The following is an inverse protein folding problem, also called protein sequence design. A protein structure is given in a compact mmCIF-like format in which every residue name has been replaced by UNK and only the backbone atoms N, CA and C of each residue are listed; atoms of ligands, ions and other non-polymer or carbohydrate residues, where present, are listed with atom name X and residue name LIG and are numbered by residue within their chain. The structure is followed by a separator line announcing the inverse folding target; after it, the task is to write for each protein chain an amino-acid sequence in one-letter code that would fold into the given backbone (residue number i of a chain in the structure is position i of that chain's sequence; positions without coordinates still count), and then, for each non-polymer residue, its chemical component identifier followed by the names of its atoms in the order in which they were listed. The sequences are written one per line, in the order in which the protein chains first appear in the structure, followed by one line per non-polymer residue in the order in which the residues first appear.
data_IF_478258685309
#
_entry.id   IF_478258685309
#
_cell.length_a   1.000
_cell.length_b   1.000
_cell.length_c   1.000
_cell.angle_alpha   90.00
_cell.angle_beta   90.00
_cell.angle_gamma   90.00
#
_symmetry.space_group_name_H-M   'P 1'
#
loop_
_entity.id
_entity.type
_entity.pdbx_description
1 polymer ?
#
# COMPACT_ATOMS: atom_id res chain seq x y z
N UNK A 1 25.83 -4.36 -2.94
CA UNK A 1 25.71 -2.84 -3.63
C UNK A 1 24.28 -2.56 -4.06
N UNK A 2 24.33 -3.56 -5.24
CA UNK A 2 22.70 -2.92 -5.73
C UNK A 2 21.62 -2.94 -4.59
N UNK A 3 21.36 -4.02 -3.80
CA UNK A 3 19.96 -3.94 -2.53
C UNK A 3 20.33 -2.51 -1.93
N UNK A 4 21.74 -2.01 -1.40
CA UNK A 4 21.41 -0.89 -0.79
C UNK A 4 21.10 0.52 -1.61
N UNK A 5 21.81 -0.05 -2.59
CA UNK A 5 21.17 1.26 -3.63
C UNK A 5 19.57 0.95 -3.88
N UNK A 6 19.12 0.64 -4.07
CA UNK A 6 17.35 0.30 -4.04
C UNK A 6 16.91 0.91 -3.03
N UNK A 7 17.20 0.18 -1.46
CA UNK A 7 16.87 0.51 -0.28
C UNK A 7 16.94 2.23 -0.20
N UNK A 8 17.87 3.01 -0.57
CA UNK A 8 17.83 4.04 -0.33
C UNK A 8 17.09 4.89 -1.03
N UNK A 9 16.75 4.65 -2.36
CA UNK A 9 15.80 4.69 -3.28
C UNK A 9 14.69 4.75 -2.99
N UNK A 10 14.30 3.41 -2.73
CA UNK A 10 13.19 3.05 -1.74
C UNK A 10 12.05 3.88 -0.71
N UNK A 11 13.23 3.68 -0.07
CA UNK A 11 13.17 5.08 1.29
C UNK A 11 12.68 6.24 0.77
N UNK A 12 13.43 6.77 -0.08
CA UNK A 12 13.25 8.14 -0.10
C UNK A 12 11.95 8.09 -1.12
N UNK A 13 11.72 7.20 -1.67
CA UNK A 13 10.31 7.56 -2.37
C UNK A 13 9.15 7.45 -1.66
N UNK A 14 9.32 6.61 -0.86
CA UNK A 14 8.14 6.47 0.03
C UNK A 14 8.03 7.94 1.31
N UNK A 15 8.90 8.25 1.69
CA UNK A 15 9.22 9.86 2.42
C UNK A 15 8.45 11.16 1.40
N UNK A 16 8.53 10.75 0.04
CA UNK A 16 8.72 11.60 -0.86
C UNK A 16 6.95 11.40 -0.92
N UNK A 17 6.17 10.76 -1.58
CA UNK A 17 4.99 10.16 -1.25
C UNK A 17 4.32 10.50 -0.21
N UNK A 18 4.72 10.13 0.75
CA UNK A 18 3.91 10.87 2.06
C UNK A 18 3.94 12.48 2.24
N UNK A 19 5.48 12.71 1.85
CA UNK A 19 5.29 14.61 1.87
C UNK A 19 4.31 14.90 0.98
N UNK A 20 4.48 13.94 -0.46
CA UNK A 20 3.07 15.08 -1.19
C UNK A 20 1.46 14.53 -0.62
N UNK A 21 1.58 13.32 0.12
CA UNK A 21 0.10 13.23 0.54
C UNK A 21 -0.48 13.84 1.52
N UNK A 22 0.43 14.57 2.44
CA UNK A 22 0.47 15.36 3.78
C UNK A 22 -0.42 16.73 2.79
N UNK A 23 0.67 17.22 2.00
CA UNK A 23 0.54 18.45 1.23
C UNK A 23 -0.79 18.43 0.60
N UNK A 24 -1.20 17.30 0.02
CA UNK A 24 -2.56 17.28 -0.81
C UNK A 24 -3.49 17.32 0.28
N UNK A 25 -3.38 16.45 1.50
CA UNK A 25 -4.28 16.68 2.08
C UNK A 25 -4.91 17.65 2.88
N UNK A 26 -3.86 18.90 3.14
CA UNK A 26 -3.65 19.97 3.83
C UNK A 26 -4.06 21.03 3.00
N UNK A 27 -3.97 21.01 1.23
CA UNK A 27 -4.81 21.62 0.58
C UNK A 27 -6.43 21.59 0.32
N UNK A 28 -6.46 20.77 0.58
CA UNK A 28 -8.14 19.86 0.20
C UNK A 28 -9.27 20.20 1.20
N UNK A 29 -10.06 21.44 1.06
CA UNK A 29 -11.22 22.12 2.35
C UNK A 29 -11.64 20.97 2.97
N UNK A 30 -11.96 20.76 4.06
CA UNK A 30 -12.24 19.70 4.74
C UNK A 30 -13.61 19.55 4.81
N UNK A 31 -14.36 20.75 4.47
CA UNK A 31 -15.99 20.99 4.35
C UNK A 31 -16.64 20.11 3.40
N UNK A 32 -15.76 20.02 2.42
CA UNK A 32 -16.68 19.59 1.24
C UNK A 32 -16.34 17.39 1.51
N UNK A 33 -15.52 17.14 2.41
CA UNK A 33 -15.49 15.68 2.81
C UNK A 33 -16.66 15.17 3.35
N UNK A 34 -17.17 13.88 2.42
CA UNK A 34 -18.34 13.46 3.65
C UNK A 34 -18.19 12.16 4.16
N UNK A 35 -17.93 12.11 5.02
CA UNK A 35 -17.17 10.97 6.05
C UNK A 35 -18.51 9.74 6.24
N UNK A 36 -18.38 8.99 4.98
CA UNK A 36 -19.45 8.16 5.55
C UNK A 36 -19.23 7.16 6.63
N UNK A 37 -20.37 6.82 7.27
CA UNK A 37 -20.18 5.64 8.65
C UNK A 37 -19.34 4.57 8.02
N UNK A 38 -18.53 4.13 9.08
CA UNK A 38 -17.97 2.99 8.55
C UNK A 38 -18.47 1.93 8.46
N UNK A 39 -18.59 1.36 7.11
CA UNK A 39 -19.21 -0.15 6.46
C UNK A 39 -18.80 -1.69 7.43
N UNK A 40 -19.78 -2.41 7.76
CA UNK A 40 -19.29 -3.46 8.45
C UNK A 40 -20.29 -4.42 8.27
N UNK A 41 -19.19 -5.95 7.90
CA UNK A 41 -19.79 -6.71 8.02
C UNK A 41 -18.78 -7.71 7.06
N UNK A 42 -19.87 -9.14 6.54
CA UNK A 42 -19.39 -9.49 5.45
C UNK A 42 -19.40 -9.17 3.94
N UNK A 43 -20.45 -8.36 3.73
CA UNK A 43 -20.39 -7.65 2.26
C UNK A 43 -19.14 -6.82 2.38
N UNK A 44 -19.09 -6.10 3.08
CA UNK A 44 -18.06 -4.85 3.18
C UNK A 44 -16.61 -6.28 3.38
N UNK A 45 -16.45 -6.91 3.99
CA UNK A 45 -15.37 -7.62 4.07
C UNK A 45 -14.91 -8.21 2.91
N UNK A 46 -15.92 -8.38 1.75
CA UNK A 46 -15.66 -9.33 0.24
C UNK A 46 -15.06 -8.30 -0.55
N UNK A 47 -15.75 -7.27 0.00
CA UNK A 47 -15.04 -5.59 -0.72
C UNK A 47 -13.55 -5.08 -0.81
N UNK A 48 -13.31 -5.30 0.54
CA UNK A 48 -12.16 -5.26 0.70
C UNK A 48 -11.27 -6.44 0.56
N UNK A 49 -11.17 -7.60 0.57
CA UNK A 49 -10.51 -8.64 0.29
C UNK A 49 -10.72 -8.21 -1.26
N UNK A 50 -11.79 -8.01 -2.27
CA UNK A 50 -10.78 -7.78 -3.58
C UNK A 50 -10.62 -6.91 -3.76
N UNK A 51 -10.62 -5.68 -3.56
CA UNK A 51 -9.93 -4.44 -3.45
C UNK A 51 -8.42 -4.66 -3.30
N UNK A 52 -8.01 -5.45 -2.10
CA UNK A 52 -7.27 -6.09 -1.54
C UNK A 52 -6.21 -6.67 -2.98
N UNK A 53 -6.67 -7.65 -2.98
CA UNK A 53 -6.29 -8.96 -4.18
C UNK A 53 -6.24 -8.14 -5.62
N UNK A 54 -7.22 -7.98 -5.63
CA UNK A 54 -6.72 -6.53 -6.95
C UNK A 54 -5.30 -5.91 -7.16
N UNK A 55 -5.50 -4.83 -6.19
CA UNK A 55 -4.53 -4.38 -5.84
C UNK A 55 -2.93 -5.29 -5.73
N UNK A 56 -2.69 -5.92 -5.24
CA UNK A 56 -1.53 -6.78 -4.69
C UNK A 56 -1.40 -7.22 -6.33
N UNK A 57 -2.45 -8.29 -7.19
CA UNK A 57 -2.23 -8.33 -7.86
C UNK A 57 -1.60 -7.67 -9.55
N UNK A 58 -2.17 -6.45 -9.33
CA UNK A 58 -1.89 -5.66 -9.78
C UNK A 58 -0.17 -5.19 -9.95
N UNK A 59 0.54 -5.33 -8.39
CA UNK A 59 1.96 -5.21 -8.30
C UNK A 59 2.81 -6.45 -9.10
N UNK A 60 2.12 -7.66 -9.11
CA UNK A 60 2.74 -8.75 -9.68
C UNK A 60 2.97 -8.52 -11.14
N UNK A 61 1.87 -8.33 -11.88
CA UNK A 61 1.60 -8.28 -13.34
C UNK A 61 1.91 -6.95 -13.72
N UNK A 62 1.75 -6.01 -13.43
CA UNK A 62 1.91 -4.71 -13.62
C UNK A 62 3.09 -4.16 -12.79
N UNK A 63 4.25 -5.15 -12.70
CA UNK A 63 5.12 -4.45 -11.87
C UNK A 63 6.17 -3.31 -12.14
N UNK A 64 6.35 -3.52 -13.83
CA UNK A 64 6.83 -2.37 -14.88
C UNK A 64 6.01 -0.82 -14.53
N UNK A 65 4.69 -1.03 -13.39
CA UNK A 65 4.65 0.45 -13.25
C UNK A 65 4.41 0.45 -11.94
N UNK A 66 4.89 -0.08 -11.54
CA UNK A 66 4.99 -0.09 -9.95
C UNK A 66 5.44 0.77 -9.05
N UNK A 67 6.15 1.49 -9.64
CA UNK A 67 6.48 3.45 -8.79
C UNK A 67 5.16 4.09 -9.18
N UNK A 68 4.47 4.03 -10.18
CA UNK A 68 3.21 4.81 -10.78
C UNK A 68 2.29 4.61 -9.64
N UNK A 69 2.10 2.93 -9.55
CA UNK A 69 0.92 2.42 -8.86
C UNK A 69 1.20 2.78 -7.50
N UNK A 70 2.25 2.81 -6.61
CA UNK A 70 2.62 3.09 -5.58
C UNK A 70 2.35 4.42 -5.04
N UNK A 71 2.83 5.10 -5.88
CA UNK A 71 2.47 6.80 -5.84
C UNK A 71 1.07 6.64 -5.37
N UNK A 72 0.42 6.19 -6.62
CA UNK A 72 -1.50 6.58 -6.12
C UNK A 72 -1.78 6.14 -5.12
N UNK A 73 -1.40 4.74 -4.59
CA UNK A 73 -1.95 4.47 -3.51
C UNK A 73 -1.30 5.24 -2.14
N UNK A 74 -0.27 5.43 -2.10
CA UNK A 74 0.62 5.90 -1.03
C UNK A 74 0.06 7.04 -0.84
N UNK A 75 0.07 7.99 -1.84
CA UNK A 75 -0.76 9.27 -1.97
C UNK A 75 -2.05 9.36 -1.28
N UNK A 76 -2.78 8.49 -1.82
CA UNK A 76 -4.80 8.21 -1.34
C UNK A 76 -4.44 8.13 -0.42
N UNK A 77 -3.80 7.48 0.28
CA UNK A 77 -4.29 6.62 1.44
C UNK A 77 -3.44 7.70 2.74
N UNK A 78 -2.39 8.40 2.68
CA UNK A 78 -1.58 9.53 3.45
C UNK A 78 -2.96 10.70 3.17
N UNK A 79 -3.46 10.90 2.14
CA UNK A 79 -4.70 11.91 2.11
C UNK A 79 -5.91 11.75 2.86
N UNK A 80 -6.43 10.40 2.26
CA UNK A 80 -7.55 10.08 3.70
C UNK A 80 -7.38 10.38 4.85
N UNK A 81 -5.93 9.65 5.44
CA UNK A 81 -5.46 9.86 6.94
C UNK A 81 -5.26 11.45 7.44
N UNK A 82 -4.85 12.25 6.44
CA UNK A 82 -4.63 13.75 6.56
C UNK A 82 -6.07 14.41 7.07
N UNK A 83 -6.86 13.98 6.29
CA UNK A 83 -8.62 14.46 5.61
C UNK A 83 -8.97 14.01 6.91
N UNK A 84 -9.01 12.68 8.01
CA UNK A 84 -9.35 12.12 8.44
C UNK A 84 -9.52 12.70 10.58
N UNK A 85 -7.95 12.99 10.03
CA UNK A 85 -7.12 13.92 11.15
C UNK A 85 -7.69 15.11 11.11
N UNK A 86 -8.35 15.67 9.98
CA UNK A 86 -8.15 17.34 10.47
C UNK A 86 -9.97 17.39 10.74
N UNK A 87 -11.12 16.49 10.48
CA UNK A 87 -11.90 16.18 10.18
C UNK A 87 -12.36 15.49 11.77
N UNK A 88 -11.95 14.18 12.23
CA UNK A 88 -12.02 13.89 13.27
C UNK A 88 -11.16 13.74 14.43
N UNK A 89 -10.48 14.58 14.42
CA UNK A 89 -9.36 14.43 15.35
C UNK A 89 -8.39 13.26 15.23
N UNK A 90 -7.45 13.68 15.65
CA UNK A 90 -6.06 12.22 15.48
C UNK A 90 -6.42 10.88 16.37
N UNK A 91 -6.97 11.23 17.29
CA UNK A 91 -7.44 9.82 18.37
C UNK A 91 -8.47 8.50 17.33
N UNK A 92 -9.69 9.53 17.18
CA UNK A 92 -10.46 8.66 16.14
C UNK A 92 -9.96 8.14 14.86
N UNK A 93 -8.85 9.05 14.50
CA UNK A 93 -8.23 8.83 13.21
C UNK A 93 -7.13 7.13 13.28
N UNK A 94 -6.39 7.57 14.12
CA UNK A 94 -6.01 6.34 15.04
C UNK A 94 -6.19 5.56 14.97
N UNK A 95 -7.46 5.52 16.22
CA UNK A 95 -8.31 4.23 16.43
C UNK A 95 -8.94 3.55 15.31
N UNK A 96 -9.51 4.41 14.19
CA UNK A 96 -10.10 3.19 12.95
C UNK A 96 -9.18 2.54 12.20
N UNK A 97 -7.87 3.06 12.11
CA UNK A 97 -6.72 2.21 11.47
C UNK A 97 -5.83 1.45 12.58
N UNK A 98 -6.20 1.13 14.21
CA UNK A 98 -5.50 0.34 14.19
C UNK A 98 -5.41 -0.91 14.38
N UNK A 99 -7.04 -0.92 14.10
CA UNK A 99 -6.88 -2.79 14.10
C UNK A 99 -6.73 -3.29 13.17
N UNK A 100 -6.36 -3.08 11.69
CA UNK A 100 -5.88 -3.63 10.60
C UNK A 100 -4.49 -2.67 9.96
N UNK A 101 -4.75 -2.00 10.10
CA UNK A 101 -3.41 -0.77 9.28
C UNK A 101 -2.41 -1.06 10.29
N UNK A 102 -1.46 -2.18 11.34
CA UNK A 102 -0.78 -2.05 11.85
C UNK A 102 0.20 -3.59 11.24
N UNK A 103 -0.81 -3.91 10.31
CA UNK A 103 -0.85 -5.66 9.45
C UNK A 103 -0.52 -4.72 8.12
N UNK A 104 -1.48 -4.14 7.73
CA UNK A 104 -1.85 -3.82 6.36
C UNK A 104 -0.38 -2.58 6.04
N UNK A 105 -0.38 -1.98 6.63
CA UNK A 105 0.82 -1.02 6.46
C UNK A 105 2.29 -0.97 6.12
N UNK A 106 2.22 -1.94 6.90
CA UNK A 106 3.36 -2.92 6.82
C UNK A 106 4.01 -3.23 5.11
N UNK A 107 2.75 -4.36 5.06
CA UNK A 107 2.73 -5.76 4.27
C UNK A 107 2.77 -5.00 3.05
N UNK A 108 1.63 -3.89 2.72
CA UNK A 108 1.28 -2.61 1.82
C UNK A 108 2.48 -2.55 1.19
N UNK A 109 3.94 -1.86 2.23
CA UNK A 109 4.89 -1.16 1.82
C UNK A 109 5.93 -2.27 1.64
N UNK A 110 5.36 -3.66 1.82
CA UNK A 110 6.72 -4.38 1.24
C UNK A 110 5.97 -5.08 -0.07
N UNK A 111 5.09 -5.90 -0.06
CA UNK A 111 4.75 -6.55 -1.54
C UNK A 111 4.87 -5.42 -2.82
N UNK A 112 4.77 -4.38 -2.34
CA UNK A 112 4.84 -2.92 -3.25
C UNK A 112 6.38 -2.70 -3.79
N UNK A 113 7.01 -2.66 -2.19
CA UNK A 113 8.73 -2.41 -2.79
C UNK A 113 9.41 -3.89 -3.27
N UNK A 114 8.73 -5.12 -3.21
CA UNK A 114 9.34 -6.05 -3.80
C UNK A 114 9.10 -5.92 -5.57
N UNK A 115 8.02 -5.32 -5.96
CA UNK A 115 7.40 -5.10 -6.97
C UNK A 115 7.91 -3.87 -7.84
N UNK A 116 8.50 -3.13 -6.74
CA UNK A 116 9.45 -2.07 -7.86
C UNK A 116 11.37 -2.44 -7.46
N UNK A 117 11.84 -3.40 -6.84
CA UNK A 117 12.78 -4.06 -6.93
C UNK A 117 12.69 -5.14 -7.93
N UNK A 118 11.94 -5.94 -8.19
CA UNK A 118 11.84 -6.47 -9.41
C UNK A 118 11.75 -5.88 -11.05
N UNK A 119 11.08 -4.39 -10.87
CA UNK A 119 11.45 -3.46 -11.74
C UNK A 119 13.03 -3.23 -11.69
N UNK A 120 13.15 -2.60 -10.75
CA UNK A 120 14.88 -2.35 -10.39
C UNK A 120 15.45 -2.77 -11.01
N UNK A 121 15.71 -4.45 -10.55
CA UNK A 121 16.36 -5.20 -11.41
C UNK A 121 16.00 -5.28 -12.77
N UNK A 122 15.28 -5.08 -13.41
CA UNK A 122 14.83 -5.46 -14.68
C UNK A 122 15.57 -4.38 -16.09
N UNK A 123 15.70 -3.23 -15.07
CA UNK A 123 16.31 -1.90 -15.67
C UNK A 123 17.78 -1.74 -15.22
N UNK A 124 18.46 -2.32 -14.42
CA UNK A 124 19.82 -2.24 -13.68
C UNK A 124 20.60 -3.23 -14.46
N UNK A 125 19.96 -4.70 -15.33
CA UNK A 125 20.32 -5.91 -15.82
C UNK A 125 20.37 -6.43 -16.79
N UNK A 126 19.39 -5.10 -17.17
CA UNK A 126 18.62 -5.29 -18.34
C UNK A 126 18.35 -6.73 -18.95
N UNK A 127 17.93 -7.47 -17.95
CA UNK A 127 17.85 -9.10 -18.25
C UNK A 127 16.38 -9.23 -17.95
N UNK A 128 15.55 -10.16 -18.84
CA UNK A 128 14.32 -11.17 -18.16
C UNK A 128 14.54 -12.00 -17.60
N UNK A 129 16.02 -13.22 -17.62
CA UNK A 129 15.99 -13.93 -17.25
C UNK A 129 16.40 -13.86 -15.70
N UNK A 130 16.82 -12.69 -15.39
CA UNK A 130 17.57 -12.58 -14.22
C UNK A 130 16.02 -12.06 -13.56
N UNK A 131 14.97 -11.52 -14.04
CA UNK A 131 13.71 -11.03 -13.39
C UNK A 131 13.10 -12.78 -13.01
N UNK A 132 13.12 -13.24 -13.70
CA UNK A 132 12.08 -14.77 -13.48
C UNK A 132 12.77 -15.52 -12.83
N UNK A 133 14.08 -15.25 -11.88
CA UNK A 133 14.64 -16.43 -11.86
C UNK A 133 14.67 -15.59 -10.10
N UNK A 134 14.36 -14.03 -10.04
CA UNK A 134 14.42 -13.83 -8.57
C UNK A 134 12.86 -13.64 -8.46
N UNK A 135 11.62 -13.50 -9.49
CA UNK A 135 10.66 -13.93 -9.23
C UNK A 135 9.73 -15.17 -8.10
N UNK A 136 10.89 -16.01 -8.76
CA UNK A 136 10.71 -17.62 -8.30
C UNK A 136 11.27 -17.49 -7.08
N UNK A 137 12.31 -17.12 -6.88
CA UNK A 137 12.85 -16.98 -5.46
C UNK A 137 11.95 -16.28 -4.24
N UNK A 138 11.28 -15.16 -4.85
CA UNK A 138 10.42 -14.42 -4.24
C UNK A 138 9.17 -15.01 -3.81
N UNK A 139 8.40 -16.11 -4.95
CA UNK A 139 7.02 -16.06 -4.63
C UNK A 139 6.48 -16.29 -3.00
N UNK A 140 7.29 -17.15 -2.40
CA UNK A 140 7.29 -17.39 -0.53
C UNK A 140 6.89 -16.09 0.05
N UNK A 141 7.58 -15.21 -0.24
CA UNK A 141 7.16 -13.80 0.21
C UNK A 141 5.92 -12.83 -0.02
N UNK A 142 5.56 -13.50 -1.82
CA UNK A 142 4.20 -12.97 -1.99
C UNK A 142 3.18 -13.39 -1.09
N UNK A 143 3.44 -15.21 -1.27
CA UNK A 143 1.97 -16.26 -0.39
C UNK A 143 1.98 -15.42 0.89
N UNK A 144 3.21 -15.25 1.83
CA UNK A 144 3.10 -14.69 3.26
C UNK A 144 2.46 -13.67 3.58
N UNK A 145 3.00 -12.41 2.43
CA UNK A 145 2.29 -10.91 2.04
C UNK A 145 1.13 -11.24 1.73
N UNK A 146 0.56 -11.81 0.83
CA UNK A 146 -1.05 -12.17 0.51
C UNK A 146 -2.03 -12.87 1.79
N UNK A 147 -1.11 -13.77 2.45
CA UNK A 147 -1.73 -13.87 3.82
C UNK A 147 -2.11 -12.87 4.84
N UNK A 148 -1.29 -12.35 5.00
CA UNK A 148 -1.17 -11.10 5.79
C UNK A 148 -2.48 -10.41 5.20
N UNK A 149 -2.54 -9.76 4.03
CA UNK A 149 -3.39 -9.17 3.37
C UNK A 149 -4.92 -9.46 3.64
N UNK A 150 -5.10 -10.89 3.50
CA UNK A 150 -6.08 -11.91 3.83
C UNK A 150 -6.81 -11.28 5.59
N UNK A 151 -6.11 -11.47 6.39
CA UNK A 151 -5.96 -11.35 7.31
C UNK A 151 -6.35 -9.59 8.16
N UNK A 152 -5.76 -8.74 7.41
CA UNK A 152 -6.09 -7.03 7.38
C UNK A 152 -7.34 -7.12 7.02
N UNK A 153 -7.78 -7.57 5.83
CA UNK A 153 -9.24 -6.84 4.73
C UNK A 153 -9.97 -8.07 6.09
N UNK A 154 -10.01 -9.40 6.75
CA UNK A 154 -11.42 -9.36 7.45
C UNK A 154 -11.14 -8.84 8.96
N UNK A 155 -10.16 -8.28 9.57
CA UNK A 155 -9.81 -7.42 10.76
C UNK A 155 -10.98 -6.03 10.41
N UNK A 156 -10.33 -5.55 9.16
CA UNK A 156 -10.86 -4.22 8.69
C UNK A 156 -12.78 -4.25 8.50
N UNK A 157 -13.02 -5.39 7.55
CA UNK A 157 -14.42 -5.42 7.69
C UNK A 157 -14.96 -5.80 8.22
N UNK A 158 -14.70 -6.42 9.18
CA UNK A 158 -15.94 -6.94 10.84
C UNK A 158 -15.28 -5.85 12.48
N UNK A 159 -14.19 -5.44 12.01
CA UNK A 159 -13.51 -4.29 13.20
C UNK A 159 -13.85 -3.28 12.72
N UNK A 160 -13.45 -2.84 11.84
CA UNK A 160 -13.47 -1.30 11.41
C UNK A 160 -14.59 -0.01 11.70
#
# INVERSE_FOLDING_TARGET
MIMRKFLRYYISFIIFSIAIGILIGLLITSDTVILSKPERGWDFTLEVLKNNSNNFLSYIFLFFLSPALQLIDLVSVVIQITLGMRKSGFLITALGLFPHGLLEIPNFLFYQGLSQYMLWTVLTEKSMTSFLERERRYVRYYLISYYVLLIAGIMEGLLG
#
